data_IF_972301658905
#
_entry.id   IF_972301658905
#
_cell.length_a   1.000
_cell.length_b   1.000
_cell.length_c   1.000
_cell.angle_alpha   90.00
_cell.angle_beta   90.00
_cell.angle_gamma   90.00
#
_symmetry.space_group_name_H-M   'P 1'
#
loop_
_entity.id
_entity.type
_entity.pdbx_description
1 polymer ?
#
# COMPACT_ATOMS: atom_id res chain seq x y z
N UNK A 1 -62.18 100.02 -58.92
CA UNK A 1 -62.03 98.80 -58.78
C UNK A 1 -61.95 97.99 -60.52
N UNK A 2 -60.72 98.17 -61.14
CA UNK A 2 -60.45 97.20 -62.56
C UNK A 2 -60.99 95.74 -62.36
N UNK A 3 -61.05 94.97 -63.99
CA UNK A 3 -61.32 94.05 -63.81
C UNK A 3 -60.27 93.00 -64.13
N UNK A 4 -58.92 93.96 -64.09
CA UNK A 4 -57.72 93.36 -63.85
C UNK A 4 -57.21 92.73 -62.24
N UNK A 5 -57.74 93.71 -61.34
CA UNK A 5 -57.56 93.39 -60.11
C UNK A 5 -58.23 92.09 -59.60
N UNK A 6 -59.76 92.14 -60.32
CA UNK A 6 -61.08 90.53 -59.88
C UNK A 6 -59.81 89.23 -60.45
N UNK A 7 -59.02 89.43 -61.59
CA UNK A 7 -58.65 88.44 -62.48
C UNK A 7 -57.46 88.13 -61.66
N UNK A 8 -56.67 89.57 -60.93
CA UNK A 8 -55.63 88.65 -60.41
C UNK A 8 -55.71 88.04 -59.01
N UNK A 9 -56.87 88.16 -58.77
CA UNK A 9 -57.35 88.22 -57.01
C UNK A 9 -57.89 86.57 -57.58
N UNK A 10 -58.34 86.27 -58.00
CA UNK A 10 -58.85 84.94 -59.05
C UNK A 10 -57.82 83.79 -59.00
N UNK A 11 -56.51 84.66 -60.29
CA UNK A 11 -55.55 83.59 -60.23
C UNK A 11 -54.77 83.49 -59.00
N UNK A 12 -54.83 84.32 -58.11
CA UNK A 12 -53.72 83.89 -56.62
C UNK A 12 -55.15 83.26 -55.80
N UNK A 13 -56.04 83.37 -55.95
CA UNK A 13 -56.78 82.29 -54.98
C UNK A 13 -56.76 81.29 -55.72
N UNK A 14 -56.38 80.60 -57.33
CA UNK A 14 -56.61 79.57 -57.68
C UNK A 14 -55.28 78.87 -57.54
N UNK A 15 -54.30 79.36 -57.43
CA UNK A 15 -52.84 79.40 -57.42
C UNK A 15 -52.74 79.35 -55.84
N UNK A 16 -53.70 79.65 -54.87
CA UNK A 16 -53.35 78.95 -53.66
C UNK A 16 -54.14 77.99 -53.59
N UNK A 17 -55.24 77.63 -54.05
CA UNK A 17 -55.75 75.93 -54.25
C UNK A 17 -55.33 74.99 -54.33
N UNK A 18 -54.33 75.56 -56.14
CA UNK A 18 -53.33 74.68 -56.32
C UNK A 18 -52.39 74.07 -55.25
N UNK A 19 -51.67 75.30 -54.80
CA UNK A 19 -50.88 74.49 -53.72
C UNK A 19 -51.32 73.88 -52.48
N UNK A 20 -52.48 74.23 -51.86
CA UNK A 20 -53.28 73.83 -50.70
C UNK A 20 -53.63 72.35 -51.15
N UNK A 21 -53.83 72.05 -52.62
CA UNK A 21 -53.69 70.70 -53.05
C UNK A 21 -53.23 69.61 -53.55
N UNK A 22 -51.84 70.18 -53.99
CA UNK A 22 -50.57 69.99 -53.99
C UNK A 22 -50.18 69.32 -52.80
N UNK A 23 -50.14 70.21 -51.59
CA UNK A 23 -49.79 69.69 -49.94
C UNK A 23 -50.32 69.13 -50.20
N UNK A 24 -51.67 69.02 -49.94
CA UNK A 24 -52.39 67.63 -49.51
C UNK A 24 -52.19 66.33 -49.88
N UNK A 25 -51.98 66.10 -51.25
CA UNK A 25 -51.19 65.39 -52.23
C UNK A 25 -49.86 64.74 -51.43
N UNK A 26 -48.64 65.85 -51.25
CA UNK A 26 -47.84 65.44 -51.04
C UNK A 26 -47.76 65.14 -49.36
N UNK A 27 -49.02 65.60 -48.59
CA UNK A 27 -48.98 64.67 -47.35
C UNK A 27 -49.83 63.85 -47.11
N UNK A 28 -50.63 63.19 -48.70
CA UNK A 28 -51.17 62.25 -48.72
C UNK A 28 -50.37 61.27 -48.76
N UNK A 29 -49.54 61.41 -49.76
CA UNK A 29 -47.90 60.55 -50.15
C UNK A 29 -47.31 60.12 -49.26
N UNK A 30 -47.06 61.36 -48.15
CA UNK A 30 -45.95 60.63 -47.22
C UNK A 30 -46.71 59.99 -46.36
N UNK A 31 -48.21 60.14 -45.99
CA UNK A 31 -48.36 59.43 -44.97
C UNK A 31 -48.82 58.28 -45.66
N UNK A 32 -48.92 57.83 -46.78
CA UNK A 32 -49.15 56.37 -47.32
C UNK A 32 -47.83 55.73 -47.90
N UNK A 33 -46.61 56.42 -47.63
CA UNK A 33 -45.16 55.85 -47.09
C UNK A 33 -45.01 55.43 -46.13
N UNK A 34 -45.66 56.19 -45.12
CA UNK A 34 -45.22 55.81 -43.51
C UNK A 34 -45.82 54.67 -43.28
N UNK A 35 -47.28 54.59 -43.92
CA UNK A 35 -47.79 53.12 -43.42
C UNK A 35 -47.47 52.24 -43.98
N UNK A 36 -46.83 52.43 -45.43
CA UNK A 36 -45.94 51.07 -46.31
C UNK A 36 -44.97 50.91 -45.57
N UNK A 37 -43.92 52.09 -44.60
CA UNK A 37 -43.01 52.11 -44.74
C UNK A 37 -43.09 50.85 -42.39
N UNK A 38 -43.97 51.46 -42.09
CA UNK A 38 -44.54 50.92 -40.88
C UNK A 38 -44.81 49.48 -41.05
N UNK A 39 -45.45 48.80 -41.81
CA UNK A 39 -46.44 47.87 -42.04
C UNK A 39 -45.09 46.80 -42.44
N UNK A 40 -44.07 46.95 -43.50
CA UNK A 40 -42.54 46.45 -43.67
C UNK A 40 -41.96 46.27 -42.19
N UNK A 41 -41.91 47.27 -41.45
CA UNK A 41 -41.36 47.28 -40.65
C UNK A 41 -42.18 46.21 -39.65
N UNK A 42 -43.39 46.28 -39.36
CA UNK A 42 -44.05 45.13 -38.47
C UNK A 42 -43.63 43.90 -39.37
N UNK A 43 -43.98 43.53 -40.27
CA UNK A 43 -43.36 42.28 -40.98
C UNK A 43 -42.31 41.92 -40.60
N UNK A 44 -41.15 42.95 -40.72
CA UNK A 44 -39.45 42.55 -40.12
C UNK A 44 -39.27 42.16 -39.06
N UNK A 45 -40.32 42.88 -37.71
CA UNK A 45 -40.33 42.57 -36.44
C UNK A 45 -40.93 41.46 -36.42
N UNK A 46 -42.28 40.79 -36.75
CA UNK A 46 -42.73 39.62 -36.86
C UNK A 46 -41.57 38.16 -37.26
N UNK A 47 -40.92 38.64 -38.46
CA UNK A 47 -39.74 37.35 -38.99
C UNK A 47 -39.24 37.27 -38.00
N UNK A 48 -38.54 38.63 -37.16
CA UNK A 48 -37.32 38.29 -36.73
C UNK A 48 -37.42 37.69 -34.79
N UNK A 49 -39.29 37.53 -34.84
CA UNK A 49 -39.34 36.84 -33.94
C UNK A 49 -39.54 35.87 -33.66
N UNK A 50 -40.33 35.28 -35.00
CA UNK A 50 -40.36 33.96 -35.20
C UNK A 50 -39.42 32.93 -35.51
N UNK A 51 -38.09 33.81 -36.12
CA UNK A 51 -36.50 33.24 -35.94
C UNK A 51 -36.07 33.57 -34.31
N UNK A 52 -36.33 34.09 -33.96
CA UNK A 52 -35.76 33.82 -32.38
C UNK A 52 -36.61 32.85 -31.81
N UNK A 53 -38.04 32.34 -31.98
CA UNK A 53 -38.85 31.67 -31.30
C UNK A 53 -37.88 30.10 -31.75
N UNK A 54 -37.77 30.13 -33.04
CA UNK A 54 -37.24 28.67 -33.52
C UNK A 54 -35.74 28.79 -32.46
N UNK A 55 -34.96 29.61 -32.86
CA UNK A 55 -33.43 29.36 -32.36
C UNK A 55 -33.96 28.89 -31.11
N UNK A 56 -34.63 29.46 -29.90
CA UNK A 56 -34.74 29.30 -28.56
C UNK A 56 -35.69 27.97 -28.36
N UNK A 57 -36.23 27.26 -29.46
CA UNK A 57 -36.65 25.79 -29.82
C UNK A 57 -35.78 25.14 -30.00
N UNK A 58 -34.89 25.64 -30.70
CA UNK A 58 -34.05 24.35 -31.42
C UNK A 58 -32.92 24.63 -29.97
N UNK A 59 -32.41 25.38 -29.54
CA UNK A 59 -31.00 25.54 -28.20
C UNK A 59 -32.30 24.32 -26.78
N UNK A 60 -33.25 24.67 -26.77
CA UNK A 60 -33.80 23.96 -25.46
C UNK A 60 -34.13 22.56 -25.62
N UNK A 61 -34.05 22.11 -27.23
CA UNK A 61 -34.28 20.99 -27.65
C UNK A 61 -33.06 20.60 -27.89
N UNK A 62 -31.63 21.19 -28.08
CA UNK A 62 -30.64 20.74 -27.73
C UNK A 62 -30.29 20.31 -26.58
N UNK A 63 -30.00 21.26 -25.63
CA UNK A 63 -30.00 20.98 -24.20
C UNK A 63 -31.04 19.90 -23.69
N UNK A 64 -31.91 19.49 -23.66
CA UNK A 64 -33.07 18.56 -23.57
C UNK A 64 -31.81 17.09 -24.06
N UNK A 65 -31.92 16.80 -25.42
CA UNK A 65 -31.01 15.91 -26.04
C UNK A 65 -29.20 15.78 -25.05
N UNK A 66 -28.60 16.82 -25.07
CA UNK A 66 -27.65 17.03 -24.08
C UNK A 66 -27.97 16.17 -22.32
N UNK A 67 -29.04 16.68 -21.77
CA UNK A 67 -29.36 15.98 -20.86
C UNK A 67 -29.93 14.52 -20.86
N UNK A 68 -30.52 13.98 -21.91
CA UNK A 68 -30.88 13.21 -21.84
C UNK A 68 -28.79 11.74 -22.66
N UNK A 69 -28.35 12.41 -23.30
CA UNK A 69 -26.73 11.68 -23.42
C UNK A 69 -26.55 11.52 -22.01
N UNK A 70 -26.08 12.88 -20.87
CA UNK A 70 -25.51 12.70 -20.36
C UNK A 70 -26.30 11.42 -18.68
N UNK A 71 -27.96 11.69 -18.75
CA UNK A 71 -28.63 10.53 -17.94
C UNK A 71 -28.04 9.24 -18.55
N UNK A 72 -28.43 8.64 -20.39
CA UNK A 72 -27.61 7.83 -20.16
C UNK A 72 -26.28 7.48 -20.41
N UNK A 73 -25.52 8.59 -20.52
CA UNK A 73 -23.96 8.20 -19.58
C UNK A 73 -24.02 7.44 -18.14
N UNK A 74 -24.75 8.39 -17.87
CA UNK A 74 -24.13 8.22 -16.18
C UNK A 74 -24.84 6.41 -15.67
N UNK A 75 -26.09 6.57 -16.31
CA UNK A 75 -26.81 5.40 -16.36
C UNK A 75 -25.95 3.83 -16.58
N UNK A 76 -24.92 4.34 -17.88
CA UNK A 76 -24.09 3.12 -18.47
C UNK A 76 -22.88 3.27 -17.33
N UNK A 77 -22.25 4.13 -16.92
CA UNK A 77 -21.33 4.12 -15.71
C UNK A 77 -21.47 3.55 -14.68
N UNK A 78 -22.89 3.78 -13.92
CA UNK A 78 -23.54 2.99 -12.82
C UNK A 78 -23.88 1.56 -13.02
N UNK A 79 -24.41 1.13 -14.44
CA UNK A 79 -24.42 -0.09 -14.33
C UNK A 79 -22.97 -0.90 -14.65
N UNK A 80 -22.16 -0.39 -15.21
CA UNK A 80 -20.68 -0.65 -15.30
C UNK A 80 -20.37 -0.76 -14.18
N UNK A 81 -20.48 0.13 -12.86
CA UNK A 81 -19.85 -0.27 -11.81
C UNK A 81 -20.56 -0.95 -10.80
N UNK A 82 -21.86 -1.56 -10.63
CA UNK A 82 -22.72 -2.77 -10.35
C UNK A 82 -22.21 -3.87 -11.15
N UNK A 83 -21.49 -4.11 -12.02
CA UNK A 83 -21.48 -5.09 -12.84
C UNK A 83 -20.34 -5.37 -12.46
N UNK A 84 -19.21 -4.79 -12.00
CA UNK A 84 -17.63 -4.98 -11.77
C UNK A 84 -17.66 -5.43 -9.91
N UNK A 85 -18.59 -4.56 -9.22
CA UNK A 85 -19.01 -5.02 -7.86
C UNK A 85 -19.93 -6.32 -7.86
N UNK A 86 -20.62 -6.64 -8.73
CA UNK A 86 -21.48 -8.36 -8.79
C UNK A 86 -19.61 -8.98 -9.24
N UNK A 87 -18.82 -8.92 -10.12
CA UNK A 87 -18.10 -9.86 -10.42
C UNK A 87 -16.83 -9.87 -8.95
N UNK A 88 -16.74 -8.55 -8.46
CA UNK A 88 -15.47 -8.48 -6.98
C UNK A 88 -16.31 -9.32 -5.79
N UNK A 89 -17.46 -9.40 -5.75
CA UNK A 89 -18.43 -10.63 -5.14
C UNK A 89 -17.99 -11.79 -5.18
N UNK A 90 -18.35 -12.14 -6.63
CA UNK A 90 -18.43 -13.36 -6.96
C UNK A 90 -16.89 -14.26 -6.96
N UNK A 91 -15.97 -12.90 -6.86
CA UNK A 91 -14.37 -13.25 -7.12
C UNK A 91 -14.07 -13.74 -5.63
N UNK A 92 -14.78 -12.79 -4.48
CA UNK A 92 -14.19 -12.69 -3.13
C UNK A 92 -15.41 -14.00 -2.61
N UNK A 93 -16.22 -14.62 -3.03
CA UNK A 93 -16.62 -15.90 -2.84
C UNK A 93 -16.36 -17.06 -3.14
N UNK A 94 -15.69 -17.56 -4.44
CA UNK A 94 -14.75 -17.98 -4.59
C UNK A 94 -13.41 -18.08 -4.44
N UNK A 95 -12.74 -17.20 -3.66
CA UNK A 95 -11.60 -17.20 -3.02
C UNK A 95 -11.71 -17.63 -1.57
N UNK A 96 -12.89 -17.60 -0.62
CA UNK A 96 -13.43 -17.72 0.63
C UNK A 96 -13.88 -19.42 0.28
N UNK A 97 -14.81 -19.85 -0.59
CA UNK A 97 -14.54 -21.39 -0.60
C UNK A 97 -13.33 -21.82 -1.20
N UNK A 98 -12.34 -21.45 -1.47
CA UNK A 98 -11.30 -22.48 -1.48
C UNK A 98 -10.53 -22.46 -0.62
N UNK A 99 -10.47 -21.33 0.08
CA UNK A 99 -9.59 -21.20 1.63
C UNK A 99 -10.31 -22.28 2.54
N UNK A 100 -12.07 -22.40 2.45
CA UNK A 100 -12.40 -23.55 3.43
C UNK A 100 -11.79 -24.71 2.60
N UNK A 101 -11.88 -25.59 2.35
CA UNK A 101 -11.56 -26.09 1.15
C UNK A 101 -9.98 -26.59 1.51
N UNK A 102 -8.92 -25.69 1.20
CA UNK A 102 -7.86 -25.65 1.96
C UNK A 102 -7.48 -25.70 3.55
N UNK A 103 -8.14 -25.28 4.33
CA UNK A 103 -8.83 -25.80 5.38
C UNK A 103 -9.38 -26.98 6.11
N UNK A 104 -9.93 -27.30 5.62
CA UNK A 104 -10.48 -29.04 5.53
C UNK A 104 -9.17 -30.13 5.08
N UNK A 105 -8.71 -29.60 3.97
CA UNK A 105 -7.69 -30.43 3.34
C UNK A 105 -6.27 -30.41 4.43
N UNK A 106 -5.91 -29.26 5.15
CA UNK A 106 -5.29 -29.29 6.25
C UNK A 106 -5.45 -29.90 7.40
N UNK A 107 -6.36 -29.93 8.21
CA UNK A 107 -7.17 -30.43 9.13
C UNK A 107 -7.08 -31.94 8.80
N UNK A 108 -7.36 -32.74 7.84
CA UNK A 108 -7.33 -33.81 7.42
C UNK A 108 -5.69 -34.56 7.10
N UNK A 109 -4.92 -33.91 6.64
CA UNK A 109 -3.65 -34.00 6.50
C UNK A 109 -2.78 -34.18 7.93
N UNK A 110 -3.49 -32.95 8.65
CA UNK A 110 -2.95 -33.19 10.14
C UNK A 110 -3.60 -34.54 10.79
N UNK A 111 -4.77 -34.80 10.35
CA UNK A 111 -5.30 -36.02 11.30
C UNK A 111 -4.37 -37.27 10.83
N UNK A 112 -4.46 -36.90 9.37
CA UNK A 112 -3.79 -38.51 8.36
C UNK A 112 -2.45 -38.39 8.89
N UNK A 113 -1.32 -37.34 9.57
CA UNK A 113 -0.43 -37.67 9.78
C UNK A 113 -0.43 -37.95 11.44
N UNK A 114 -1.42 -38.03 12.09
CA UNK A 114 -1.11 -38.23 13.41
C UNK A 114 -1.04 -37.10 14.51
N UNK A 115 -0.73 -35.48 14.04
CA UNK A 115 -0.31 -34.56 14.77
C UNK A 115 -1.16 -34.46 15.42
N UNK A 116 -0.94 -34.14 17.49
CA UNK A 116 -1.77 -34.08 18.04
C UNK A 116 -0.97 -32.58 18.63
N UNK A 117 -2.13 -31.75 18.76
CA UNK A 117 -2.02 -30.09 19.30
C UNK A 117 -1.34 -30.32 20.18
N UNK A 118 -0.05 -29.34 20.63
CA UNK A 118 0.23 -29.15 21.75
C UNK A 118 1.35 -30.08 22.16
N UNK A 119 1.96 -31.19 21.92
CA UNK A 119 2.74 -32.01 22.08
C UNK A 119 3.95 -32.21 21.42
N UNK A 120 5.10 -31.41 21.95
CA UNK A 120 6.62 -30.63 21.56
C UNK A 120 6.83 -31.84 21.95
N UNK A 121 6.73 -32.61 22.53
CA UNK A 121 7.41 -34.24 22.57
C UNK A 121 7.55 -35.18 21.37
N UNK A 122 6.56 -34.85 20.30
CA UNK A 122 6.59 -35.67 18.79
C UNK A 122 7.39 -35.22 18.09
N UNK A 123 7.80 -33.53 18.26
CA UNK A 123 8.85 -32.69 17.19
C UNK A 123 10.32 -33.69 17.13
N UNK A 124 10.57 -33.81 15.97
CA UNK A 124 11.75 -33.90 15.34
C UNK A 124 13.04 -33.33 16.30
N UNK A 125 14.42 -34.69 16.39
CA UNK A 125 14.95 -33.72 17.86
C UNK A 125 15.84 -32.68 17.65
N UNK A 126 15.67 -32.08 16.52
CA UNK A 126 16.32 -30.54 16.85
C UNK A 126 15.36 -29.48 17.03
N UNK A 127 14.22 -30.06 17.01
CA UNK A 127 13.20 -29.01 16.88
C UNK A 127 12.73 -29.25 18.46
N UNK A 128 12.66 -30.05 18.96
CA UNK A 128 12.93 -31.08 20.66
C UNK A 128 13.06 -29.96 21.45
N UNK A 129 14.60 -29.88 20.69
CA UNK A 129 15.47 -29.04 21.68
C UNK A 129 15.71 -28.01 21.79
N UNK A 130 14.64 -27.11 21.35
CA UNK A 130 14.10 -25.66 21.03
C UNK A 130 12.93 -25.59 22.13
N UNK A 131 12.38 -26.84 21.95
CA UNK A 131 10.81 -26.88 22.68
C UNK A 131 11.16 -27.13 24.29
N UNK A 132 12.44 -27.78 24.83
CA UNK A 132 12.85 -27.89 25.76
C UNK A 132 12.53 -27.15 26.65
N UNK A 133 11.70 -26.52 27.32
CA UNK A 133 11.27 -25.95 28.31
C UNK A 133 12.02 -26.51 29.24
N UNK A 134 13.02 -25.42 29.99
CA UNK A 134 14.00 -25.23 30.77
C UNK A 134 13.38 -26.16 32.25
N UNK A 135 13.81 -27.30 31.56
CA UNK A 135 13.54 -28.25 32.65
C UNK A 135 13.85 -27.58 34.59
N UNK A 136 12.53 -28.08 35.15
CA UNK A 136 12.23 -27.49 36.50
C UNK A 136 13.43 -27.83 37.39
N UNK A 137 13.86 -27.40 38.30
CA UNK A 137 15.24 -27.06 39.04
C UNK A 137 15.72 -28.88 39.27
N UNK A 138 16.92 -28.77 38.46
CA UNK A 138 17.18 -30.23 38.83
C UNK A 138 18.15 -30.05 39.70
N UNK A 139 17.66 -30.97 40.88
CA UNK A 139 18.78 -31.51 42.15
C UNK A 139 19.63 -32.03 42.31
N UNK A 140 20.84 -30.94 42.18
CA UNK A 140 22.22 -31.12 42.00
C UNK A 140 23.12 -29.59 42.47
N UNK A 141 24.60 -29.53 42.15
CA UNK A 141 24.97 -28.24 42.13
C UNK A 141 25.08 -27.95 41.16
N UNK A 142 24.76 -26.38 40.95
CA UNK A 142 24.48 -25.71 39.80
C UNK A 142 25.87 -26.17 38.76
N UNK A 143 25.04 -26.71 37.45
CA UNK A 143 25.83 -27.12 36.13
C UNK A 143 26.91 -25.72 36.08
N UNK A 144 28.21 -25.75 36.00
CA UNK A 144 29.23 -25.38 35.16
C UNK A 144 28.48 -24.48 34.00
N UNK A 145 28.03 -25.37 32.89
CA UNK A 145 27.77 -24.82 32.13
C UNK A 145 26.40 -24.64 31.63
N UNK A 146 25.69 -24.00 30.88
CA UNK A 146 24.27 -23.85 30.71
C UNK A 146 23.83 -24.01 29.12
N UNK A 147 22.58 -24.40 28.72
CA UNK A 147 22.50 -24.56 27.45
C UNK A 147 22.57 -22.52 27.00
N UNK A 148 21.69 -21.86 27.78
CA UNK A 148 21.98 -20.45 27.38
C UNK A 148 22.98 -20.04 27.27
N UNK A 149 24.19 -20.41 28.14
CA UNK A 149 25.24 -19.54 28.04
C UNK A 149 26.18 -20.23 26.61
N UNK A 150 26.33 -21.77 26.41
CA UNK A 150 26.35 -21.92 24.96
C UNK A 150 26.12 -21.12 23.72
N UNK A 151 24.36 -21.28 23.72
CA UNK A 151 24.05 -19.85 22.74
C UNK A 151 24.44 -18.68 22.78
N UNK A 152 24.55 -18.29 23.93
CA UNK A 152 25.16 -16.79 24.57
C UNK A 152 26.06 -16.29 23.59
N UNK A 153 27.29 -17.08 23.52
CA UNK A 153 28.47 -17.11 23.23
C UNK A 153 28.66 -17.76 21.72
N UNK A 154 27.87 -18.54 21.14
CA UNK A 154 27.68 -18.50 19.84
C UNK A 154 26.91 -17.81 19.25
N UNK A 155 26.05 -16.73 20.05
CA UNK A 155 25.71 -15.36 19.12
C UNK A 155 26.87 -14.45 19.80
N UNK A 156 27.26 -14.13 20.27
CA UNK A 156 28.51 -13.67 20.34
C UNK A 156 29.58 -13.49 19.50
N UNK A 157 29.98 -14.69 19.03
CA UNK A 157 31.15 -15.07 18.01
C UNK A 157 30.41 -15.12 16.90
N UNK A 158 28.93 -15.22 16.43
CA UNK A 158 28.39 -14.93 14.83
C UNK A 158 28.02 -13.04 15.26
N UNK A 159 27.91 -12.40 16.00
CA UNK A 159 27.66 -10.70 15.87
C UNK A 159 29.03 -10.46 15.44
N UNK A 160 30.31 -10.76 16.23
CA UNK A 160 31.74 -10.29 16.03
C UNK A 160 32.59 -10.82 14.44
N UNK A 161 32.15 -12.48 14.47
CA UNK A 161 33.41 -12.96 13.57
C UNK A 161 32.04 -13.51 12.09
N UNK A 162 30.88 -12.96 11.95
CA UNK A 162 29.95 -13.46 11.51
C UNK A 162 29.81 -14.69 11.64
N UNK A 163 28.75 -15.46 11.01
CA UNK A 163 27.80 -17.05 11.13
C UNK A 163 29.20 -18.19 10.92
N UNK A 164 30.07 -17.60 9.94
CA UNK A 164 31.28 -18.90 9.44
C UNK A 164 32.49 -18.96 10.86
N UNK A 165 32.45 -18.46 11.36
CA UNK A 165 33.40 -18.29 12.58
C UNK A 165 32.80 -19.54 13.30
N UNK A 166 31.47 -19.82 13.75
CA UNK A 166 30.72 -20.69 14.45
C UNK A 166 31.12 -21.88 14.27
N UNK A 167 32.08 -22.46 15.23
CA UNK A 167 31.94 -23.52 14.89
C UNK A 167 31.83 -24.75 16.71
N UNK A 168 31.76 -25.73 16.20
CA UNK A 168 31.89 -26.29 17.96
C UNK A 168 33.16 -26.04 18.51
N UNK A 169 33.79 -26.13 18.15
CA UNK A 169 35.21 -26.08 18.23
C UNK A 169 35.53 -24.41 18.83
N UNK A 170 35.16 -23.51 17.95
CA UNK A 170 35.54 -22.19 18.48
C UNK A 170 34.53 -21.79 19.82
N UNK A 171 33.19 -22.19 19.95
CA UNK A 171 32.44 -22.13 20.86
C UNK A 171 33.03 -22.55 22.51
N UNK A 172 33.47 -23.93 22.34
CA UNK A 172 33.88 -24.58 23.14
C UNK A 172 35.17 -23.56 23.59
N UNK A 173 36.29 -23.10 23.08
CA UNK A 173 37.25 -22.29 23.34
C UNK A 173 36.76 -20.94 23.62
N UNK A 174 36.12 -20.26 23.47
CA UNK A 174 35.14 -19.00 24.18
C UNK A 174 34.68 -19.33 25.50
N UNK A 175 33.98 -20.51 25.87
CA UNK A 175 34.21 -20.94 27.26
C UNK A 175 34.89 -21.60 27.64
N UNK A 176 36.14 -21.19 27.21
CA UNK A 176 36.86 -22.85 27.97
C UNK A 176 36.84 -23.52 28.61
N UNK A 177 35.61 -24.37 27.65
CA UNK A 177 35.41 -26.21 27.94
C UNK A 177 35.92 -26.99 27.02
N UNK A 178 35.92 -28.37 26.57
CA UNK A 178 36.14 -29.24 25.62
C UNK A 178 34.85 -29.34 24.68
N UNK A 179 35.12 -29.30 23.55
CA UNK A 179 33.95 -29.76 22.45
C UNK A 179 33.33 -30.49 22.75
N UNK A 180 34.04 -32.38 23.58
CA UNK A 180 33.21 -33.13 23.98
C UNK A 180 32.08 -32.38 25.23
N UNK A 181 32.60 -30.97 26.21
CA UNK A 181 31.59 -30.45 26.94
C UNK A 181 30.27 -30.06 26.47
N UNK A 182 29.99 -29.03 25.05
CA UNK A 182 29.24 -28.68 24.49
C UNK A 182 27.98 -29.85 23.97
N UNK A 183 28.85 -31.12 23.32
CA UNK A 183 28.08 -32.21 22.94
C UNK A 183 27.09 -32.72 23.86
N UNK A 184 27.33 -32.63 25.29
CA UNK A 184 26.01 -32.70 26.37
C UNK A 184 24.68 -32.32 25.77
N UNK A 185 25.27 -31.04 25.76
CA UNK A 185 24.13 -29.84 25.98
C UNK A 185 23.10 -29.84 24.31
N UNK A 186 24.11 -29.58 23.43
CA UNK A 186 23.67 -29.74 22.05
C UNK A 186 24.20 -30.96 20.83
N UNK A 187 23.55 -31.59 20.44
CA UNK A 187 23.69 -32.93 19.21
C UNK A 187 24.56 -32.54 18.02
N UNK A 188 24.23 -30.98 17.51
CA UNK A 188 24.92 -30.98 16.14
C UNK A 188 25.17 -29.17 16.34
N UNK A 189 25.50 -28.79 15.05
CA UNK A 189 25.64 -27.66 14.64
C UNK A 189 24.37 -26.36 14.42
N UNK A 190 23.84 -27.94 13.94
CA UNK A 190 22.46 -26.93 13.39
C UNK A 190 21.86 -27.12 14.10
N UNK A 191 21.27 -27.89 15.45
CA UNK A 191 20.92 -27.68 16.69
C UNK A 191 21.12 -26.45 17.27
N UNK A 192 22.54 -25.83 17.61
CA UNK A 192 22.81 -24.78 17.96
C UNK A 192 22.38 -23.58 17.26
N UNK A 193 22.46 -23.35 15.87
CA UNK A 193 21.84 -22.26 14.55
C UNK A 193 20.61 -22.52 15.20
N UNK A 194 19.83 -23.67 15.55
CA UNK A 194 18.50 -23.34 15.45
C UNK A 194 18.21 -22.47 17.34
N UNK A 195 19.16 -22.32 17.94
CA UNK A 195 19.12 -22.25 19.58
C UNK A 195 19.46 -20.75 19.25
N UNK A 196 20.25 -20.87 18.76
CA UNK A 196 20.86 -18.81 18.33
C UNK A 196 19.95 -18.36 17.62
N UNK A 197 18.87 -18.72 16.83
CA UNK A 197 17.81 -18.23 16.53
C UNK A 197 16.77 -17.72 17.28
N UNK A 198 16.04 -18.50 17.94
CA UNK A 198 15.16 -18.43 18.33
C UNK A 198 15.88 -18.01 19.85
N UNK A 199 16.98 -17.68 20.45
CA UNK A 199 17.18 -16.87 21.20
C UNK A 199 17.76 -15.42 21.11
N UNK A 200 18.09 -15.14 19.99
CA UNK A 200 18.31 -13.79 19.40
C UNK A 200 17.02 -13.03 18.64
N UNK A 201 15.81 -13.82 18.99
CA UNK A 201 14.54 -13.08 18.67
C UNK A 201 14.14 -12.63 20.14
N UNK A 202 14.30 -13.39 21.14
CA UNK A 202 14.05 -12.90 22.73
C UNK A 202 14.80 -11.64 23.10
N UNK A 203 16.20 -10.90 22.86
CA UNK A 203 17.13 -10.10 23.15
C UNK A 203 16.55 -8.53 22.85
N UNK A 204 15.58 -8.80 21.88
CA UNK A 204 15.64 -7.32 21.28
C UNK A 204 14.07 -6.58 21.76
N UNK A 205 14.22 -5.49 22.91
CA UNK A 205 13.04 -4.79 23.47
C UNK A 205 12.68 -4.43 21.95
N UNK A 206 11.65 -4.18 21.91
CA UNK A 206 11.17 -3.33 20.83
C UNK A 206 11.89 -1.87 20.75
N UNK A 207 12.05 -1.97 19.38
CA UNK A 207 12.23 -0.44 19.61
C UNK A 207 11.94 0.81 19.42
N UNK A 208 12.21 1.83 20.31
CA UNK A 208 12.06 3.19 20.08
C UNK A 208 11.70 3.62 18.31
N UNK A 209 10.87 3.55 18.47
CA UNK A 209 9.72 3.74 16.96
C UNK A 209 10.34 4.80 16.14
N UNK A 210 11.08 4.01 14.91
CA UNK A 210 11.57 4.75 14.06
C UNK A 210 10.07 5.65 12.94
N UNK A 211 10.56 6.96 14.04
CA UNK A 211 8.82 7.70 13.29
C UNK A 211 7.72 7.82 14.27
N UNK A 212 7.43 8.51 14.83
CA UNK A 212 6.34 8.72 16.17
C UNK A 212 5.16 8.76 14.93
N UNK A 213 4.02 7.45 15.16
CA UNK A 213 2.74 7.62 14.22
C UNK A 213 2.30 9.40 14.16
N UNK A 214 1.66 9.26 13.29
CA UNK A 214 0.68 10.32 12.92
C UNK A 214 -0.42 10.36 14.04
N UNK A 215 -0.42 10.87 15.23
CA UNK A 215 -1.50 10.91 16.33
C UNK A 215 -3.15 10.70 15.81
N UNK A 216 -3.62 10.19 14.83
CA UNK A 216 -4.89 10.26 14.30
C UNK A 216 -4.72 8.47 13.26
N UNK A 217 -3.79 8.03 13.52
CA UNK A 217 -3.27 6.68 12.94
C UNK A 217 -3.90 5.67 13.43
N UNK A 218 -4.75 4.74 12.43
CA UNK A 218 -5.70 2.99 13.44
C UNK A 218 -4.50 2.48 14.12
N UNK A 219 -5.08 1.61 15.25
CA UNK A 219 -4.05 1.33 16.25
C UNK A 219 -3.36 -0.05 15.66
N UNK A 220 -3.80 -0.81 14.38
CA UNK A 220 -3.68 -1.89 13.89
C UNK A 220 -2.39 -1.47 12.70
N UNK A 221 -2.21 -0.27 12.47
CA UNK A 221 -1.05 0.42 11.97
C UNK A 221 -0.23 0.42 12.27
N UNK A 222 -0.49 0.89 13.56
CA UNK A 222 0.75 1.72 14.98
C UNK A 222 1.51 0.44 15.22
N UNK A 223 0.68 -0.87 15.60
CA UNK A 223 1.35 -2.12 16.14
C UNK A 223 1.98 -3.07 15.42
N UNK A 224 1.38 -3.03 13.71
CA UNK A 224 1.87 -3.18 12.57
C UNK A 224 3.47 -2.89 12.23
N UNK A 225 3.66 -1.54 12.48
CA UNK A 225 4.59 -0.66 12.27
C UNK A 225 5.53 -0.72 13.37
N UNK A 226 5.49 -1.14 14.30
CA UNK A 226 6.27 -1.29 15.36
C UNK A 226 6.83 -2.63 15.46
N UNK A 227 5.93 -3.93 14.97
CA UNK A 227 6.08 -4.94 14.77
C UNK A 227 7.23 -5.19 13.77
N UNK A 228 7.13 -4.29 12.56
CA UNK A 228 8.35 -4.80 11.18
C UNK A 228 9.52 -3.85 11.79
N UNK A 229 9.77 -2.35 12.16
CA UNK A 229 10.67 -2.12 13.14
C UNK A 229 11.77 -3.05 14.17
N UNK A 230 10.56 -4.10 14.86
CA UNK A 230 11.38 -4.80 15.64
C UNK A 230 12.09 -6.43 15.22
N UNK A 231 11.30 -6.50 13.84
CA UNK A 231 12.48 -7.48 12.80
C UNK A 231 13.07 -6.81 12.19
N UNK A 232 13.01 -5.51 11.75
CA UNK A 232 14.39 -4.76 10.87
C UNK A 232 15.56 -4.61 12.10
N UNK A 233 15.25 -4.10 13.18
CA UNK A 233 16.15 -4.04 14.60
C UNK A 233 17.13 -5.36 14.38
N UNK A 234 16.17 -6.33 14.82
CA UNK A 234 16.88 -7.91 14.78
C UNK A 234 18.13 -8.35 13.46
N UNK A 235 17.71 -7.62 12.34
CA UNK A 235 18.31 -8.14 10.98
C UNK A 235 19.44 -7.24 11.06
N UNK A 236 19.47 -6.02 11.59
CA UNK A 236 20.82 -5.08 11.74
C UNK A 236 21.72 -5.56 12.89
N UNK A 237 21.22 -6.51 14.32
CA UNK A 237 21.73 -6.64 15.04
C UNK A 237 22.78 -7.50 14.79
N UNK A 238 21.56 -8.58 14.34
CA UNK A 238 22.59 -9.79 14.27
C UNK A 238 22.38 -10.23 12.44
N UNK A 239 23.11 -10.04 11.04
CA UNK A 239 23.05 -10.31 10.40
C UNK A 239 23.45 -11.34 10.08
N UNK A 240 23.26 -12.45 10.71
CA UNK A 240 23.82 -13.94 10.35
C UNK A 240 22.71 -14.45 10.69
N UNK A 241 21.29 -14.17 11.34
CA UNK A 241 20.18 -14.39 11.13
C UNK A 241 19.62 -15.23 9.64
N UNK A 242 20.32 -14.66 8.72
CA UNK A 242 19.58 -14.43 7.34
C UNK A 242 20.65 -15.97 7.02
N UNK A 243 21.65 -16.15 6.68
CA UNK A 243 21.97 -17.56 6.85
C UNK A 243 21.73 -18.49 7.50
N UNK A 244 21.29 -18.03 9.05
CA UNK A 244 20.66 -19.40 9.86
C UNK A 244 19.52 -20.03 9.29
N UNK A 245 18.79 -18.95 9.30
CA UNK A 245 17.24 -19.53 8.45
C UNK A 245 17.45 -20.70 7.19
N UNK A 246 18.39 -20.75 6.74
CA UNK A 246 18.49 -22.05 5.78
C UNK A 246 18.64 -22.89 6.50
N UNK A 247 19.23 -23.03 7.46
CA UNK A 247 19.76 -24.74 8.80
C UNK A 247 18.13 -25.23 9.55
N UNK A 248 17.08 -24.48 9.53
CA UNK A 248 16.16 -25.58 10.13
C UNK A 248 14.67 -24.53 10.07
N UNK A 249 13.99 -24.73 9.72
CA UNK A 249 12.56 -24.12 9.94
C UNK A 249 12.64 -23.81 11.88
N UNK A 250 12.91 -22.76 12.12
CA UNK A 250 13.45 -22.91 13.58
C UNK A 250 12.47 -22.39 13.89
N UNK A 251 11.25 -22.99 14.28
CA UNK A 251 10.00 -22.63 14.90
C UNK A 251 10.48 -22.72 16.40
N UNK A 252 10.82 -22.07 17.05
CA UNK A 252 11.26 -22.54 18.56
C UNK A 252 10.07 -21.32 18.94
N UNK A 253 9.64 -21.77 20.51
CA UNK A 253 9.37 -20.60 21.24
C UNK A 253 8.77 -19.07 21.01
N UNK A 254 10.00 -18.59 20.85
CA UNK A 254 10.05 -17.67 20.69
C UNK A 254 9.83 -17.09 19.24
N UNK A 255 10.03 -18.07 18.02
CA UNK A 255 9.29 -17.40 16.70
C UNK A 255 8.61 -17.30 16.68
N UNK A 256 7.81 -18.27 17.54
CA UNK A 256 6.18 -18.68 17.74
C UNK A 256 5.43 -17.38 18.39
N UNK A 257 5.62 -16.88 19.48
CA UNK A 257 5.07 -15.99 20.00
C UNK A 257 5.37 -14.66 19.40
N UNK A 258 6.34 -14.65 18.29
CA UNK A 258 6.75 -13.13 17.64
C UNK A 258 5.51 -13.17 16.31
N UNK A 259 5.15 -14.91 15.55
CA UNK A 259 4.18 -14.56 15.12
C UNK A 259 2.63 -14.65 15.47
N UNK A 260 2.38 -15.07 16.86
CA UNK A 260 1.04 -14.30 17.74
C UNK A 260 0.94 -13.18 17.95
N UNK A 261 2.08 -12.63 18.36
CA UNK A 261 2.12 -11.30 18.56
C UNK A 261 2.15 -10.48 16.94
N UNK A 262 2.32 -10.45 15.80
CA UNK A 262 2.17 -10.23 14.83
C UNK A 262 0.45 -10.21 14.16
N UNK A 263 0.44 -11.43 14.66
CA UNK A 263 -1.16 -11.72 14.27
C UNK A 263 -2.44 -10.91 14.90
N UNK A 264 -2.01 -10.56 16.23
CA UNK A 264 -2.47 -9.66 17.33
C UNK A 264 -2.65 -8.28 16.80
N UNK A 265 -1.48 -8.18 15.81
CA UNK A 265 -1.82 -6.52 15.38
C UNK A 265 -2.52 -6.19 14.79
N UNK A 266 -3.46 -7.24 13.71
CA UNK A 266 -4.06 -7.57 12.83
C UNK A 266 -5.71 -7.69 13.13
N UNK A 267 -5.58 -8.46 14.05
CA UNK A 267 -6.69 -9.02 15.31
C UNK A 267 -8.24 -8.03 14.95
N UNK A 268 -8.41 -6.71 15.47
CA UNK A 268 -9.38 -5.84 15.23
C UNK A 268 -9.95 -5.38 14.13
N UNK A 269 -8.82 -6.33 13.37
CA UNK A 269 -9.10 -5.68 11.61
C UNK A 269 -10.31 -6.60 11.14
N UNK A 270 -11.10 -6.17 9.85
CA UNK A 270 -12.14 -7.23 9.47
C UNK A 270 -11.55 -8.04 8.34
N UNK A 271 -10.10 -8.21 8.33
CA UNK A 271 -9.52 -8.82 7.35
C UNK A 271 -9.44 -10.22 7.91
N UNK A 272 -10.26 -11.46 6.76
CA UNK A 272 -9.95 -13.24 7.19
C UNK A 272 -8.71 -12.94 7.61
N UNK A 273 -8.71 -14.15 8.50
CA UNK A 273 -7.60 -14.53 8.76
C UNK A 273 -6.20 -15.21 7.94
N UNK A 274 -6.70 -15.65 6.89
CA UNK A 274 -5.58 -16.09 5.95
C UNK A 274 -5.01 -15.00 5.12
N UNK A 275 -5.77 -13.60 4.95
CA UNK A 275 -4.96 -12.48 4.96
C UNK A 275 -4.30 -11.98 5.42
N UNK A 276 -4.58 -11.96 6.96
CA UNK A 276 -3.49 -11.98 8.08
C UNK A 276 -2.43 -11.78 7.86
N UNK A 277 -2.10 -13.81 7.68
CA UNK A 277 -1.30 -14.34 7.74
C UNK A 277 -0.43 -13.99 6.42
N UNK A 278 -0.62 -13.61 5.12
CA UNK A 278 -0.20 -13.21 4.15
C UNK A 278 0.22 -12.07 4.22
N UNK A 279 -0.39 -11.31 4.75
CA UNK A 279 0.25 -9.45 5.21
C UNK A 279 1.66 -9.71 5.95
N UNK A 280 1.43 -10.50 7.05
CA UNK A 280 2.43 -11.18 8.30
C UNK A 280 3.98 -11.86 7.06
N UNK A 281 3.14 -12.27 6.33
CA UNK A 281 4.40 -13.14 5.55
C UNK A 281 4.95 -12.36 4.77
N UNK A 282 4.62 -11.51 3.97
CA UNK A 282 4.75 -9.94 3.34
C UNK A 282 5.68 -9.25 4.12
N UNK A 283 5.26 -9.13 5.21
CA UNK A 283 5.84 -7.92 6.04
C UNK A 283 7.01 -8.92 6.57
N UNK A 284 6.99 -9.78 6.65
CA UNK A 284 8.43 -10.27 7.31
C UNK A 284 9.18 -10.43 6.18
N UNK A 285 9.07 -10.87 4.98
CA UNK A 285 9.87 -11.10 3.91
C UNK A 285 10.87 -9.67 3.37
N UNK A 286 9.84 -8.58 3.39
CA UNK A 286 10.51 -6.63 3.12
C UNK A 286 11.14 -6.59 4.39
N UNK A 287 10.87 -7.15 5.47
CA UNK A 287 12.28 -6.74 6.77
C UNK A 287 13.42 -7.51 6.57
N UNK A 288 13.04 -8.67 6.14
CA UNK A 288 14.50 -10.11 5.63
C UNK A 288 14.97 -8.88 4.76
N UNK A 289 14.85 -9.06 3.70
CA UNK A 289 15.46 -7.93 2.76
C UNK A 289 15.94 -6.76 2.93
N UNK A 290 14.98 -5.78 3.69
CA UNK A 290 15.75 -4.53 4.33
C UNK A 290 16.65 -4.86 5.05
N UNK A 291 16.79 -5.49 5.97
CA UNK A 291 18.16 -6.14 6.90
C UNK A 291 19.04 -6.59 6.55
N UNK A 292 19.14 -7.22 5.39
CA UNK A 292 20.19 -7.52 5.02
C UNK A 292 20.58 -6.38 4.14
N UNK A 293 20.53 -5.67 3.34
CA UNK A 293 20.73 -4.43 2.41
C UNK A 293 20.96 -3.59 3.55
N UNK A 294 20.83 -3.33 4.65
CA UNK A 294 21.62 -2.58 5.58
C UNK A 294 22.39 -2.71 6.60
N UNK A 295 22.38 -4.23 7.11
CA UNK A 295 23.65 -4.91 7.38
C UNK A 295 24.61 -4.88 6.25
N UNK A 296 24.57 -5.34 5.55
CA UNK A 296 25.67 -5.22 4.57
C UNK A 296 26.39 -3.60 4.02
N UNK A 297 25.34 -2.81 4.14
CA UNK A 297 25.65 -1.24 4.23
C UNK A 297 26.61 -0.57 5.35
N UNK A 298 26.49 -1.43 6.69
CA UNK A 298 26.49 -1.03 7.70
C UNK A 298 28.13 -1.70 8.03
N UNK A 299 28.29 -3.05 7.42
CA UNK A 299 29.45 -3.77 7.55
C UNK A 299 30.64 -2.48 7.13
N UNK A 300 31.85 -2.99 8.00
CA UNK A 300 33.29 -1.91 7.39
C UNK A 300 33.47 -2.68 6.36
N UNK A 301 33.86 -1.87 5.64
CA UNK A 301 34.25 -1.88 4.35
C UNK A 301 35.56 -1.93 4.34
N UNK A 302 36.26 -3.28 4.63
CA UNK A 302 37.52 -3.29 5.21
C UNK A 302 38.50 -2.79 4.04
N UNK A 303 39.67 -2.42 4.68
CA UNK A 303 40.74 -1.74 3.79
C UNK A 303 41.46 -2.84 3.68
N UNK A 304 41.59 -3.60 2.47
CA UNK A 304 42.36 -3.98 1.53
C UNK A 304 42.45 -5.61 1.38
N UNK A 305 41.45 -6.45 2.69
CA UNK A 305 41.23 -7.62 2.24
C UNK A 305 40.65 -8.41 1.06
N UNK A 306 41.32 -9.15 0.33
CA UNK A 306 40.58 -9.85 -1.03
C UNK A 306 39.64 -10.05 -0.90
N UNK A 307 38.67 -10.33 -1.59
CA UNK A 307 37.44 -10.71 -1.65
C UNK A 307 37.99 -12.59 -1.45
N UNK A 308 37.21 -13.46 -0.29
CA UNK A 308 37.43 -14.56 -0.05
C UNK A 308 37.42 -15.33 -1.65
N UNK A 309 38.28 -15.96 -2.38
CA UNK A 309 38.20 -16.69 -3.67
C UNK A 309 37.61 -17.94 -3.76
N UNK A 310 36.84 -17.96 -3.03
CA UNK A 310 35.59 -19.14 -2.70
C UNK A 310 34.18 -18.54 -3.47
N UNK A 311 34.23 -17.39 -3.09
CA UNK A 311 33.12 -17.07 -3.94
C UNK A 311 32.85 -17.46 -5.44
N UNK A 312 31.53 -18.12 -6.56
CA UNK A 312 31.94 -18.21 -7.56
C UNK A 312 31.51 -16.70 -7.83
N UNK A 313 32.57 -16.21 -8.89
CA UNK A 313 32.24 -14.81 -10.07
C UNK A 313 30.98 -14.47 -10.06
N UNK A 314 29.56 -15.12 -9.62
CA UNK A 314 28.24 -14.30 -9.63
C UNK A 314 27.78 -13.98 -8.37
N UNK A 315 28.33 -15.05 -7.23
CA UNK A 315 27.46 -14.41 -6.08
C UNK A 315 27.95 -12.70 -5.59
N UNK A 316 27.36 -12.22 -6.89
CA UNK A 316 27.77 -10.48 -7.04
C UNK A 316 27.11 -9.95 -5.75
N UNK A 317 27.48 -8.77 -4.67
CA UNK A 317 26.79 -8.25 -3.96
C UNK A 317 25.78 -7.79 -4.51
N UNK A 318 24.26 -8.05 -3.87
CA UNK A 318 23.10 -7.35 -4.45
C UNK A 318 23.11 -6.23 -5.52
N UNK A 319 22.17 -5.58 -6.44
CA UNK A 319 22.58 -4.39 -6.63
C UNK A 319 22.65 -3.16 -5.90
N UNK A 320 21.80 -3.06 -4.75
CA UNK A 320 21.73 -2.29 -3.58
C UNK A 320 23.02 -2.10 -3.11
N UNK A 321 24.04 -3.12 -2.91
CA UNK A 321 25.34 -2.86 -2.56
C UNK A 321 26.94 -2.68 -3.50
N UNK A 322 26.51 -2.81 -4.95
CA UNK A 322 27.68 -2.09 -5.64
C UNK A 322 26.59 -0.89 -6.31
N UNK A 323 27.74 0.14 -6.87
CA UNK A 323 27.34 1.21 -7.65
C UNK A 323 26.19 0.71 -8.70
N UNK A 324 24.90 0.52 -8.25
CA UNK A 324 23.92 0.07 -9.76
C UNK A 324 23.77 1.19 -10.45
N UNK A 325 23.55 2.75 -9.88
CA UNK A 325 23.41 3.75 -10.70
C UNK A 325 24.69 3.87 -11.72
N UNK A 326 25.51 3.75 -11.32
CA UNK A 326 27.02 3.93 -12.01
C UNK A 326 27.28 3.02 -12.90
N UNK A 327 26.92 1.89 -12.90
CA UNK A 327 26.08 0.67 -13.74
C UNK A 327 25.52 0.84 -15.16
N UNK A 328 24.57 1.40 -14.32
CA UNK A 328 23.16 1.63 -14.95
C UNK A 328 23.72 2.68 -16.26
N UNK A 329 23.97 4.09 -16.04
CA UNK A 329 25.19 5.19 -16.70
C UNK A 329 26.04 4.83 -17.56
N UNK A 330 26.84 3.57 -17.15
CA UNK A 330 27.66 2.64 -18.25
C UNK A 330 27.03 1.94 -19.45
N UNK A 331 25.88 1.32 -19.38
CA UNK A 331 25.35 0.04 -20.25
C UNK A 331 24.17 0.66 -20.67
N UNK A 332 23.38 1.89 -20.31
CA UNK A 332 23.05 2.39 -20.88
C UNK A 332 22.54 3.60 -21.41
N UNK A 333 21.99 4.14 -22.79
CA UNK A 333 21.89 5.53 -23.08
C UNK A 333 20.21 6.44 -23.19
N UNK A 334 20.12 7.75 -23.26
CA UNK A 334 19.01 8.00 -22.92
C UNK A 334 17.74 7.72 -24.40
N UNK A 335 18.51 7.78 -25.31
CA UNK A 335 17.52 7.26 -26.68
C UNK A 335 17.50 5.99 -26.85
N UNK A 336 18.20 4.45 -26.17
CA UNK A 336 17.65 3.89 -26.11
C UNK A 336 16.92 2.92 -24.75
N UNK A 337 16.86 3.74 -23.85
CA UNK A 337 16.98 3.58 -22.55
C UNK A 337 16.13 4.83 -21.69
N UNK A 338 14.97 5.28 -22.23
CA UNK A 338 14.43 6.76 -21.52
C UNK A 338 14.38 7.04 -19.93
N UNK A 339 13.49 5.57 -20.08
CA UNK A 339 12.91 5.43 -18.87
C UNK A 339 14.01 5.31 -17.47
N UNK A 340 15.18 4.61 -17.78
CA UNK A 340 15.93 4.49 -17.12
C UNK A 340 16.87 5.62 -16.39
N UNK A 341 16.94 6.38 -17.88
CA UNK A 341 17.86 7.48 -17.24
C UNK A 341 16.91 8.87 -17.08
N UNK A 342 15.38 8.38 -16.73
CA UNK A 342 14.71 9.17 -16.18
C UNK A 342 14.64 9.26 -14.70
N UNK A 343 14.97 7.95 -14.55
CA UNK A 343 15.03 7.46 -13.19
C UNK A 343 16.37 7.89 -12.40
N UNK A 344 17.68 8.08 -13.40
CA UNK A 344 19.32 8.17 -12.70
C UNK A 344 19.09 9.67 -12.67
N UNK A 345 18.36 10.45 -13.66
CA UNK A 345 18.80 11.90 -13.26
C UNK A 345 17.97 12.31 -12.04
N UNK A 346 16.75 11.53 -11.49
CA UNK A 346 16.48 12.07 -10.26
C UNK A 346 16.57 10.92 -9.24
N UNK A 347 17.88 10.68 -9.45
CA UNK A 347 18.72 9.46 -8.08
C UNK A 347 18.44 9.01 -7.82
N UNK A 348 17.04 8.20 -8.40
CA UNK A 348 16.08 7.10 -8.32
C UNK A 348 17.02 5.59 -7.81
N UNK A 349 18.32 5.90 -7.95
CA UNK A 349 18.81 4.38 -7.79
C UNK A 349 20.00 4.29 -7.25
N UNK A 350 20.77 5.93 -6.68
CA UNK A 350 21.83 6.41 -6.33
C UNK A 350 21.48 6.51 -4.47
N UNK A 351 20.50 5.70 -4.01
CA UNK A 351 19.95 5.45 -2.67
C UNK A 351 21.43 4.60 -1.78
N UNK A 352 21.49 6.05 -0.98
CA UNK A 352 22.44 5.41 -0.03
C UNK A 352 21.56 4.37 1.51
N UNK A 353 22.03 3.21 1.54
CA UNK A 353 21.02 2.33 2.79
C UNK A 353 21.40 2.92 4.28
N UNK A 354 20.03 2.94 4.79
CA UNK A 354 20.21 3.79 6.39
C UNK A 354 19.98 5.55 6.54
N UNK A 355 19.67 6.34 5.38
CA UNK A 355 19.21 7.23 5.17
C UNK A 355 17.65 7.71 5.15
N UNK A 356 17.61 8.43 6.01
CA UNK A 356 16.26 8.55 5.98
C UNK A 356 15.68 9.66 5.09
N UNK A 357 16.23 9.87 4.26
CA UNK A 357 15.96 10.93 3.20
C UNK A 357 15.83 10.68 1.45
N UNK A 358 15.97 9.32 1.69
CA UNK A 358 16.05 9.13 -0.33
C UNK A 358 14.58 8.29 -0.55
N UNK A 359 14.36 7.96 -1.61
CA UNK A 359 13.28 6.95 -2.03
C UNK A 359 13.65 5.62 -1.86
N UNK A 360 14.70 4.77 -1.32
CA UNK A 360 15.07 4.04 -0.85
C UNK A 360 14.90 3.49 0.24
N UNK A 361 15.06 4.13 1.34
CA UNK A 361 14.85 4.21 2.81
C UNK A 361 13.57 3.12 3.29
N UNK A 362 13.67 2.20 4.29
CA UNK A 362 12.98 1.11 5.05
C UNK A 362 11.43 1.38 5.32
N UNK A 363 11.67 2.89 5.36
CA UNK A 363 10.41 3.58 5.65
C UNK A 363 9.44 3.71 4.81
N UNK A 364 9.94 4.00 3.29
CA UNK A 364 8.87 3.83 2.23
C UNK A 364 8.29 2.76 1.62
N UNK A 365 9.01 1.79 1.74
CA UNK A 365 8.61 0.52 1.71
C UNK A 365 7.51 0.15 3.04
N UNK A 366 7.36 0.39 3.74
CA UNK A 366 6.83 -0.40 5.25
C UNK A 366 5.92 0.39 4.84
N UNK A 367 5.65 2.24 4.81
CA UNK A 367 4.45 2.59 4.40
C UNK A 367 3.59 2.20 3.12
N UNK A 368 4.36 2.05 2.46
CA UNK A 368 3.48 1.25 1.05
C UNK A 368 2.78 -0.03 1.22
N UNK A 369 4.13 -1.34 2.08
CA UNK A 369 3.22 -2.19 2.89
C UNK A 369 1.71 -1.78 3.18
N UNK A 370 2.04 -0.68 4.08
CA UNK A 370 0.54 -0.69 5.22
C UNK A 370 -0.40 0.12 4.56
N UNK A 371 0.08 0.96 3.74
CA UNK A 371 -0.65 1.39 2.83
C UNK A 371 -1.76 0.83 2.00
N UNK A 372 -1.43 -0.57 1.35
CA UNK A 372 -1.93 -1.28 0.91
C UNK A 372 -2.63 -2.59 1.80
N UNK A 373 -2.30 -3.14 2.83
CA UNK A 373 -2.96 -3.04 4.03
C UNK A 373 -3.62 -2.17 4.17
N UNK A 374 -4.11 -1.04 4.93
CA UNK A 374 -5.25 0.10 5.20
C UNK A 374 -6.29 -0.13 3.89
N UNK A 375 -5.82 -0.56 2.46
CA UNK A 375 -6.46 -0.43 1.30
C UNK A 375 -7.56 -1.91 1.51
N UNK A 376 -7.04 -3.00 1.82
CA UNK A 376 -7.72 -4.57 2.49
C UNK A 376 -8.32 -4.07 3.32
N UNK A 377 -8.29 -3.46 4.47
CA UNK A 377 -8.98 -3.03 5.34
C UNK A 377 -10.50 -2.67 5.32
N UNK A 378 -10.20 -1.40 4.25
CA UNK A 378 -11.03 -0.42 3.68
C UNK A 378 -12.07 -1.19 3.10
N UNK A 379 -11.16 -2.04 2.31
CA UNK A 379 -12.26 -3.21 1.46
C UNK A 379 -13.06 -4.34 1.75
N UNK A 380 -12.55 -4.54 2.97
CA UNK A 380 -13.20 -5.92 3.99
C UNK A 380 -14.04 -5.23 4.92
N UNK A 381 -13.99 -3.89 4.96
CA UNK A 381 -15.39 -3.31 5.66
C UNK A 381 -16.24 -2.79 4.69
N UNK A 382 -15.83 -2.32 3.71
CA UNK A 382 -17.24 -2.05 2.78
C UNK A 382 -17.63 -2.88 2.60
N UNK A 383 -17.23 -4.12 2.16
CA UNK A 383 -17.90 -5.60 1.49
C UNK A 383 -19.02 -6.18 3.32
N UNK A 384 -18.49 -5.96 4.54
CA UNK A 384 -19.09 -6.26 5.34
C UNK A 384 -20.50 -6.07 5.57
N UNK A 385 -20.63 -4.21 5.00
CA UNK A 385 -22.15 -3.16 5.02
C UNK A 385 -22.18 -2.72 6.44
N UNK A 386 -23.59 -1.74 6.26
CA UNK A 386 -23.16 -0.82 7.47
C UNK A 386 -24.03 -1.84 8.64
N UNK A 387 -24.33 -3.39 8.76
CA UNK A 387 -24.94 -4.01 9.40
C UNK A 387 -24.44 -5.07 10.08
N UNK A 388 -22.95 -5.34 10.51
CA UNK A 388 -22.13 -6.61 11.31
C UNK A 388 -21.65 -6.05 12.52
N UNK A 389 -21.98 -4.66 12.90
CA UNK A 389 -21.41 -4.14 14.08
C UNK A 389 -21.59 -4.56 15.45
N UNK A 390 -22.74 -5.43 15.68
CA UNK A 390 -23.14 -5.38 16.73
C UNK A 390 -23.05 -7.07 17.01
N UNK A 391 -22.06 -7.94 17.74
CA UNK A 391 -21.66 -8.81 18.01
C UNK A 391 -22.35 -9.17 19.20
N UNK A 392 -22.96 -10.05 19.89
CA UNK A 392 -23.73 -10.06 20.86
C UNK A 392 -22.73 -9.48 21.94
N UNK A 393 -23.11 -8.51 23.06
CA UNK A 393 -22.66 -8.50 24.34
C UNK A 393 -22.80 -9.70 25.34
N UNK A 394 -21.41 -10.20 25.41
CA UNK A 394 -21.28 -11.19 26.75
C UNK A 394 -22.10 -10.41 28.01
N UNK A 395 -22.81 -11.74 28.64
CA UNK A 395 -23.54 -11.82 29.60
C UNK A 395 -22.07 -11.17 30.69
N UNK A 396 -22.43 -9.97 31.34
CA UNK A 396 -22.19 -9.57 32.74
C UNK A 396 -22.14 -10.31 33.68
N UNK A 397 -21.21 -11.34 33.96
CA UNK A 397 -21.34 -11.91 35.24
C UNK A 397 -20.63 -10.93 36.74
N UNK A 398 -22.11 -10.70 37.40
CA UNK A 398 -22.33 -9.43 38.44
C UNK A 398 -21.52 -11.01 39.66
N UNK A 399 -20.70 -11.20 39.66
CA UNK A 399 -20.52 -11.90 41.32
C UNK A 399 -21.18 -10.97 42.13
N UNK A 400 -22.17 -11.10 42.87
CA UNK A 400 -22.44 -10.59 44.35
C UNK A 400 -21.55 -11.63 45.51
N UNK A 401 -20.47 -10.97 46.01
CA UNK A 401 -19.97 -10.75 47.08
C UNK A 401 -21.37 -10.23 48.19
N UNK A 402 -21.70 -11.21 48.81
CA UNK A 402 -22.10 -11.21 50.11
C UNK A 402 -21.86 -12.34 50.88
#
# INVERSE_FOLDING_TARGET
MNERDRQRAEQAAEKERQRAERDRQRAAEIAEKERVAAERQAARLERDRRRLEEAAEKEAAARRREHERAVEGAAKEAAQAAREAVRAALDAQVKAQRAERQAERARLRAEAAGLTPGRPADLPSPLAALWRTAEGPRRGPRPTLTLDQITQAAITLADAEGLRAVSMARVAEALGVTTMALYRYVTSKDELLGLMYDAAIADEPGPEVLAPPAADAPAWRVRLHAWCDRQLALTVRHPWLMHAADAIPALGPRRVQMLEEGLETLADTPLPVGQRVEVLGAASLLMLSEGMLLAAALAPRGTGDAPPTDQPAGAAAHPALVDFGGLLRLLTTPDTHPRVWEALEVGGFDDEPGTDGGYGGAGFRVDLLLDGVAHLVAAAEAAAGPGAGAGPAAPSTTADHD
#
